data_IF_291861959152
#
_entry.id   IF_291861959152
#
_cell.length_a   1.000
_cell.length_b   1.000
_cell.length_c   1.000
_cell.angle_alpha   90.00
_cell.angle_beta   90.00
_cell.angle_gamma   90.00
#
_symmetry.space_group_name_H-M   'P 1'
#
loop_
_entity.id
_entity.type
_entity.pdbx_description
1 polymer ?
#
# COMPACT_ATOMS: atom_id res chain seq x y z
N UNK A 1 43.08 -48.19 -7.46
CA UNK A 1 42.30 -47.64 -6.31
C UNK A 1 41.27 -46.68 -6.81
N UNK A 2 41.70 -45.54 -6.59
CA UNK A 2 41.46 -44.33 -7.45
C UNK A 2 40.09 -44.51 -8.79
N UNK A 3 40.63 -45.22 -9.65
CA UNK A 3 40.00 -45.12 -10.93
C UNK A 3 38.75 -46.38 -10.74
N UNK A 4 38.85 -47.12 -9.81
CA UNK A 4 37.86 -48.36 -9.39
C UNK A 4 36.67 -47.66 -8.76
N UNK A 5 36.67 -46.59 -7.60
CA UNK A 5 35.94 -46.04 -7.34
C UNK A 5 35.08 -45.16 -8.13
N UNK A 6 35.88 -44.43 -9.11
CA UNK A 6 34.95 -43.81 -10.03
C UNK A 6 34.28 -44.24 -10.98
N UNK A 7 34.83 -45.36 -11.13
CA UNK A 7 33.91 -46.24 -12.72
C UNK A 7 32.73 -46.85 -11.51
N UNK A 8 32.96 -47.23 -9.96
CA UNK A 8 31.74 -47.50 -9.57
C UNK A 8 30.74 -46.83 -9.22
N UNK A 9 30.95 -45.67 -8.64
CA UNK A 9 29.92 -44.17 -8.51
C UNK A 9 29.29 -44.20 -10.17
N UNK A 10 30.26 -44.11 -11.22
CA UNK A 10 29.66 -43.68 -12.78
C UNK A 10 28.42 -44.95 -12.93
N UNK A 11 28.54 -45.99 -12.87
CA UNK A 11 27.35 -46.96 -12.85
C UNK A 11 26.68 -47.11 -12.25
N UNK A 12 26.40 -46.35 -10.80
CA UNK A 12 25.18 -46.31 -9.79
C UNK A 12 24.70 -45.18 -10.42
N UNK A 13 25.79 -43.58 -10.98
CA UNK A 13 24.87 -42.87 -11.70
C UNK A 13 23.82 -43.05 -12.79
N UNK A 14 24.31 -44.21 -12.94
CA UNK A 14 23.47 -44.40 -15.02
C UNK A 14 22.37 -45.22 -14.46
N UNK A 15 22.85 -46.38 -13.09
CA UNK A 15 21.42 -46.88 -12.96
C UNK A 15 20.27 -46.08 -12.52
N UNK A 16 20.80 -45.39 -11.42
CA UNK A 16 20.05 -44.52 -11.23
C UNK A 16 19.16 -43.49 -12.02
N UNK A 17 19.91 -42.63 -12.99
CA UNK A 17 19.60 -42.15 -14.07
C UNK A 17 18.13 -43.07 -14.97
N UNK A 18 19.20 -44.21 -15.58
CA UNK A 18 17.35 -44.64 -16.01
C UNK A 18 16.71 -45.21 -15.36
N UNK A 19 16.38 -44.99 -13.55
CA UNK A 19 15.31 -45.20 -12.90
C UNK A 19 14.45 -43.95 -13.25
N UNK A 20 15.09 -42.80 -13.56
CA UNK A 20 14.37 -41.55 -13.58
C UNK A 20 14.44 -40.68 -12.85
N UNK A 21 16.18 -40.94 -11.72
CA UNK A 21 16.34 -39.91 -11.42
C UNK A 21 16.79 -38.37 -12.13
N UNK A 22 16.84 -37.19 -11.49
CA UNK A 22 17.35 -36.33 -11.64
C UNK A 22 18.96 -35.93 -11.21
N UNK A 23 19.45 -35.34 -12.21
CA UNK A 23 20.78 -34.64 -11.98
C UNK A 23 21.29 -34.39 -10.43
N UNK A 24 20.04 -33.86 -9.79
CA UNK A 24 20.76 -33.06 -8.70
C UNK A 24 20.26 -33.88 -7.71
N UNK A 25 19.36 -34.54 -7.68
CA UNK A 25 19.16 -36.01 -6.92
C UNK A 25 20.53 -37.08 -6.90
N UNK A 26 20.85 -37.38 -8.34
CA UNK A 26 22.09 -38.22 -8.15
C UNK A 26 23.40 -37.30 -7.49
N UNK A 27 23.33 -36.28 -7.84
CA UNK A 27 24.78 -35.37 -6.68
C UNK A 27 24.88 -35.32 -5.77
N UNK A 28 23.41 -35.07 -5.21
CA UNK A 28 23.19 -35.41 -3.71
C UNK A 28 23.47 -36.59 -3.02
N UNK A 29 23.12 -37.97 -3.69
CA UNK A 29 23.64 -39.21 -3.17
C UNK A 29 25.11 -39.43 -3.07
N UNK A 30 25.45 -39.09 -4.15
CA UNK A 30 26.98 -39.32 -4.78
C UNK A 30 27.86 -38.26 -4.69
N UNK A 31 27.40 -37.31 -4.35
CA UNK A 31 28.13 -35.95 -3.95
C UNK A 31 29.60 -35.79 -5.33
N UNK A 32 28.65 -35.95 -6.61
CA UNK A 32 29.56 -35.90 -7.97
C UNK A 32 29.25 -35.06 -8.38
N UNK A 33 30.34 -33.76 -9.19
CA UNK A 33 29.66 -32.63 -9.80
C UNK A 33 28.61 -32.91 -10.65
N UNK A 34 27.74 -31.75 -10.99
CA UNK A 34 26.72 -31.89 -11.99
C UNK A 34 27.16 -31.36 -13.33
N UNK A 35 28.81 -30.89 -13.57
CA UNK A 35 29.34 -30.96 -15.08
C UNK A 35 30.19 -32.48 -15.37
N UNK A 36 30.41 -33.29 -14.38
CA UNK A 36 30.65 -34.99 -14.57
C UNK A 36 29.66 -35.65 -14.72
N UNK A 37 28.72 -35.23 -13.86
CA UNK A 37 26.95 -36.20 -14.30
C UNK A 37 26.56 -35.82 -15.49
N UNK A 38 26.95 -34.88 -16.39
CA UNK A 38 26.17 -34.44 -17.76
C UNK A 38 27.38 -35.35 -18.73
N UNK A 39 28.25 -34.89 -18.51
CA UNK A 39 29.54 -36.15 -19.11
C UNK A 39 29.37 -37.54 -19.35
N UNK A 40 29.18 -38.37 -18.16
CA UNK A 40 28.41 -39.43 -18.16
C UNK A 40 27.09 -39.75 -18.43
N UNK A 41 26.44 -38.78 -18.14
CA UNK A 41 24.47 -39.54 -18.64
C UNK A 41 24.57 -38.87 -20.01
N UNK A 42 24.92 -38.02 -20.57
CA UNK A 42 25.16 -37.59 -21.98
C UNK A 42 24.21 -38.57 -22.67
N UNK A 43 24.32 -39.73 -22.90
CA UNK A 43 23.39 -40.49 -23.75
C UNK A 43 22.03 -41.11 -22.94
N UNK A 44 22.21 -40.81 -22.03
CA UNK A 44 20.89 -41.77 -21.55
C UNK A 44 19.30 -40.75 -21.65
N UNK A 45 19.06 -41.66 -22.60
CA UNK A 45 17.76 -41.16 -22.52
C UNK A 45 16.45 -41.20 -21.82
N UNK A 46 15.58 -40.68 -21.23
CA UNK A 46 14.66 -40.68 -20.03
C UNK A 46 13.17 -41.35 -21.34
N UNK A 47 12.58 -42.21 -20.36
CA UNK A 47 11.04 -42.02 -21.18
C UNK A 47 10.16 -40.74 -20.77
N UNK A 48 8.73 -40.68 -21.58
CA UNK A 48 8.45 -39.58 -21.64
C UNK A 48 7.46 -39.51 -19.99
N UNK A 49 7.43 -40.40 -19.35
CA UNK A 49 6.45 -40.47 -18.28
C UNK A 49 7.62 -40.25 -16.93
N UNK A 50 8.51 -40.64 -17.65
CA UNK A 50 9.88 -39.97 -16.14
C UNK A 50 10.20 -38.52 -16.85
N UNK A 51 10.14 -38.01 -17.75
CA UNK A 51 10.17 -36.56 -17.98
C UNK A 51 8.97 -36.18 -17.49
N UNK A 52 8.43 -36.41 -17.97
CA UNK A 52 6.82 -35.63 -17.08
C UNK A 52 6.81 -35.56 -15.57
N UNK A 53 7.32 -36.62 -14.95
CA UNK A 53 6.95 -36.96 -13.39
C UNK A 53 8.29 -35.61 -12.68
N UNK A 54 9.19 -35.74 -13.59
CA UNK A 54 10.92 -34.69 -13.09
C UNK A 54 9.92 -33.30 -13.24
N UNK A 55 9.28 -33.06 -14.41
CA UNK A 55 8.94 -31.94 -14.59
C UNK A 55 7.58 -31.14 -13.85
N UNK A 56 7.08 -31.99 -13.04
CA UNK A 56 5.42 -32.08 -12.32
C UNK A 56 6.38 -31.94 -11.06
N UNK A 57 7.30 -32.71 -10.85
CA UNK A 57 8.51 -32.45 -8.94
C UNK A 57 8.79 -30.88 -9.26
N UNK A 58 9.90 -30.15 -10.50
CA UNK A 58 10.29 -29.37 -10.60
C UNK A 58 9.06 -28.39 -10.37
N UNK A 59 7.82 -27.81 -10.78
CA UNK A 59 7.23 -27.38 -11.12
C UNK A 59 6.38 -27.56 -9.48
N UNK A 60 6.70 -28.01 -8.60
CA UNK A 60 5.75 -28.33 -7.65
C UNK A 60 6.47 -27.26 -6.62
N UNK A 61 7.86 -27.75 -6.90
CA UNK A 61 9.08 -26.93 -5.65
C UNK A 61 8.62 -25.52 -6.27
N UNK A 62 8.69 -25.39 -7.72
CA UNK A 62 8.94 -24.10 -7.72
C UNK A 62 7.65 -23.50 -7.09
N UNK A 63 6.65 -23.71 -7.53
CA UNK A 63 5.22 -23.30 -6.78
C UNK A 63 5.61 -23.14 -5.12
N UNK A 64 5.68 -24.30 -4.46
CA UNK A 64 6.18 -24.18 -3.12
C UNK A 64 7.47 -22.86 -2.71
N UNK A 65 8.09 -23.26 -3.43
CA UNK A 65 9.45 -21.67 -3.34
C UNK A 65 8.90 -20.55 -3.49
N UNK A 66 7.82 -20.26 -4.47
CA UNK A 66 7.15 -18.64 -4.62
C UNK A 66 6.09 -18.58 -3.76
N UNK A 67 5.11 -19.72 -3.00
CA UNK A 67 4.68 -19.18 -1.91
C UNK A 67 5.28 -19.19 -0.80
N UNK A 68 6.29 -19.98 -0.21
CA UNK A 68 7.82 -19.45 0.54
C UNK A 68 7.51 -17.61 0.26
N UNK A 69 8.38 -17.66 -0.93
CA UNK A 69 8.96 -15.86 -1.08
C UNK A 69 7.69 -15.34 -0.93
N UNK A 70 6.35 -15.08 -1.26
CA UNK A 70 5.45 -14.18 -0.90
C UNK A 70 4.89 -14.47 0.90
N UNK A 71 5.28 -15.65 1.51
CA UNK A 71 4.79 -15.43 3.06
C UNK A 71 5.78 -14.49 3.47
N UNK A 72 7.32 -14.97 3.25
CA UNK A 72 8.30 -14.25 3.44
C UNK A 72 8.25 -12.68 3.61
N UNK A 73 8.06 -12.74 2.47
CA UNK A 73 7.39 -11.10 2.12
C UNK A 73 6.66 -10.11 2.46
N UNK A 74 4.85 -11.02 2.73
CA UNK A 74 3.97 -10.38 3.58
C UNK A 74 4.79 -10.04 4.73
N UNK A 75 5.01 -11.67 5.77
CA UNK A 75 5.91 -11.33 7.21
C UNK A 75 6.50 -10.10 6.95
N UNK A 76 7.47 -9.73 6.25
CA UNK A 76 8.97 -8.55 6.42
C UNK A 76 8.11 -7.12 6.11
N UNK A 77 6.70 -7.19 4.90
CA UNK A 77 5.95 -6.03 4.87
C UNK A 77 4.95 -5.68 6.19
N UNK A 78 4.69 -6.54 6.87
CA UNK A 78 3.64 -6.18 8.39
C UNK A 78 4.93 -6.54 9.63
N UNK A 79 5.77 -6.65 9.40
CA UNK A 79 7.25 -6.05 10.53
C UNK A 79 7.56 -4.68 10.08
N UNK A 80 7.84 -4.54 8.73
CA UNK A 80 7.71 -2.95 8.56
C UNK A 80 6.87 -2.05 9.08
N UNK A 81 5.71 -2.69 9.20
CA UNK A 81 4.65 -1.28 9.06
C UNK A 81 4.53 -1.18 10.72
N UNK A 82 4.63 -2.62 11.85
CA UNK A 82 4.40 -2.58 12.63
C UNK A 82 5.48 -1.57 13.57
N UNK A 83 7.01 -1.87 12.76
CA UNK A 83 7.96 -1.39 13.67
C UNK A 83 7.73 0.24 13.41
N UNK A 84 7.45 0.72 11.82
CA UNK A 84 7.31 1.86 11.83
C UNK A 84 6.14 2.38 12.65
N UNK A 85 5.10 2.02 12.58
CA UNK A 85 4.08 2.77 13.02
C UNK A 85 4.56 3.06 14.74
N UNK A 86 5.50 2.37 15.44
CA UNK A 86 6.26 2.69 16.89
C UNK A 86 7.48 3.83 17.07
N UNK A 87 7.20 4.50 15.55
CA UNK A 87 8.38 5.36 15.32
C UNK A 87 7.68 7.14 15.74
N UNK A 88 6.25 6.79 15.13
CA UNK A 88 5.46 7.42 15.90
C UNK A 88 4.85 7.57 17.11
N UNK A 89 5.13 8.07 18.33
CA UNK A 89 4.70 7.83 19.49
C UNK A 89 4.08 9.12 20.05
N UNK A 90 4.00 10.21 20.03
CA UNK A 90 3.44 11.70 20.26
C UNK A 90 3.41 12.49 19.42
N UNK A 91 2.58 12.95 18.95
CA UNK A 91 2.33 14.23 18.41
C UNK A 91 1.85 15.74 18.86
N UNK A 92 3.10 16.32 18.81
CA UNK A 92 3.63 17.49 19.56
C UNK A 92 2.63 18.71 18.79
N UNK A 93 1.95 20.11 19.56
CA UNK A 93 1.63 21.05 19.26
C UNK A 93 1.96 21.13 17.52
N UNK A 94 3.67 21.84 17.77
CA UNK A 94 4.04 22.21 16.68
C UNK A 94 4.15 21.02 15.20
N UNK A 95 4.20 19.69 15.82
CA UNK A 95 4.07 18.71 14.57
C UNK A 95 2.83 18.77 14.43
N UNK A 96 1.80 18.94 14.87
CA UNK A 96 0.14 18.67 14.40
C UNK A 96 0.55 19.94 13.55
N UNK A 97 0.71 21.48 14.16
CA UNK A 97 0.38 22.85 13.65
C UNK A 97 1.02 22.41 11.95
N UNK A 98 2.38 22.23 11.55
CA UNK A 98 3.49 21.98 10.27
C UNK A 98 2.18 20.82 9.59
N UNK A 99 1.91 19.11 10.18
CA UNK A 99 1.13 18.99 9.43
C UNK A 99 -0.12 19.34 9.05
N UNK A 100 -1.05 20.14 9.59
CA UNK A 100 -1.94 21.00 8.84
C UNK A 100 -1.32 21.82 7.68
N UNK A 101 -0.46 22.47 7.81
CA UNK A 101 0.18 23.65 6.84
C UNK A 101 0.37 22.58 5.25
N UNK A 102 1.05 21.56 5.62
CA UNK A 102 1.28 20.64 4.60
C UNK A 102 0.38 19.93 4.02
N UNK A 103 -0.98 19.44 5.18
CA UNK A 103 -2.12 19.43 4.10
C UNK A 103 -2.86 20.46 3.59
N UNK A 104 -3.08 21.62 4.24
CA UNK A 104 -3.51 22.53 3.42
C UNK A 104 -3.03 23.00 2.28
N UNK A 105 -1.20 23.19 1.82
CA UNK A 105 -0.79 23.48 1.25
C UNK A 105 -0.81 22.31 -0.34
N UNK A 106 -0.68 21.18 0.46
CA UNK A 106 -1.37 20.09 -1.17
C UNK A 106 -2.68 20.01 -1.55
N UNK A 107 -3.69 20.81 -0.65
CA UNK A 107 -4.79 20.73 -1.18
C UNK A 107 -4.95 21.46 -2.44
N UNK A 108 -4.19 22.74 -2.23
CA UNK A 108 -4.24 23.75 -3.59
C UNK A 108 -5.18 24.60 -3.03
N UNK A 109 -5.33 25.21 -1.55
CA UNK A 109 -5.81 26.35 -1.86
C UNK A 109 -5.79 27.91 -1.59
N UNK A 110 -4.22 27.94 -2.95
CA UNK A 110 -3.29 28.90 -2.55
C UNK A 110 -3.93 30.14 -3.16
N UNK A 111 -4.73 29.65 -4.55
CA UNK A 111 -5.24 30.51 -5.45
C UNK A 111 -6.84 31.93 -4.97
N UNK A 112 -7.19 31.50 -3.74
CA UNK A 112 -8.46 31.56 -3.16
C UNK A 112 -8.49 31.78 -2.33
N UNK A 113 -7.38 32.80 -0.97
CA UNK A 113 -7.70 33.21 0.35
C UNK A 113 -8.79 33.57 0.67
N UNK A 114 -9.80 34.13 0.05
CA UNK A 114 -11.05 35.05 0.32
C UNK A 114 -12.08 33.94 0.44
N UNK A 115 -12.28 32.43 0.25
CA UNK A 115 -12.94 31.78 0.37
C UNK A 115 -12.56 30.98 1.57
N UNK A 116 -11.40 31.32 2.39
CA UNK A 116 -11.02 30.65 3.84
C UNK A 116 -10.56 29.10 3.55
N UNK A 117 -10.33 28.75 4.72
CA UNK A 117 -9.67 27.57 4.87
C UNK A 117 -10.68 26.44 4.10
N UNK A 118 -10.54 25.53 3.53
CA UNK A 118 -10.74 24.56 3.02
C UNK A 118 -10.27 23.26 2.61
N UNK A 119 -10.41 22.03 3.28
CA UNK A 119 -10.08 20.67 2.98
C UNK A 119 -10.68 19.52 2.11
N UNK A 120 -10.00 18.94 1.06
CA UNK A 120 -11.08 17.79 0.34
C UNK A 120 -10.16 16.48 0.51
N UNK A 121 -10.89 15.57 0.93
CA UNK A 121 -10.33 14.43 1.10
C UNK A 121 -11.37 12.89 1.00
N UNK A 122 -10.70 12.14 0.19
CA UNK A 122 -11.47 10.86 0.28
C UNK A 122 -11.35 9.97 1.42
N UNK A 123 -9.84 10.00 2.05
CA UNK A 123 -9.46 9.28 3.00
C UNK A 123 -9.78 10.07 4.55
N UNK A 124 -11.17 9.61 5.35
CA UNK A 124 -11.60 9.54 6.83
C UNK A 124 -10.96 9.67 7.53
N UNK A 125 -9.38 9.33 7.48
CA UNK A 125 -8.34 9.58 8.61
C UNK A 125 -7.71 11.03 8.06
N UNK A 126 -7.57 11.21 7.05
CA UNK A 126 -7.07 12.39 6.78
C UNK A 126 -8.56 13.61 7.11
N UNK A 127 -9.30 13.35 7.11
CA UNK A 127 -10.11 14.47 7.48
C UNK A 127 -10.68 14.75 9.02
N UNK A 128 -10.30 13.60 9.53
CA UNK A 128 -10.29 13.34 10.80
C UNK A 128 -9.31 14.00 11.51
N UNK A 129 -7.88 14.07 10.87
CA UNK A 129 -6.81 14.47 11.28
C UNK A 129 -7.03 16.46 10.67
N UNK A 130 -7.32 16.35 10.21
CA UNK A 130 -7.71 18.22 9.63
C UNK A 130 -8.66 18.52 10.19
N UNK A 131 -9.52 18.21 10.59
CA UNK A 131 -10.59 18.24 11.84
C UNK A 131 -9.74 18.64 13.27
N UNK A 132 -9.18 17.94 13.32
CA UNK A 132 -8.55 17.76 14.80
C UNK A 132 -7.27 19.27 14.83
N UNK A 133 -6.83 19.18 13.34
CA UNK A 133 -6.35 20.69 13.19
C UNK A 133 -6.90 22.05 13.85
N UNK A 134 -7.62 21.65 13.11
CA UNK A 134 -8.66 23.12 12.89
C UNK A 134 -9.22 23.53 14.24
N UNK A 135 -9.63 22.38 15.40
CA UNK A 135 -9.78 22.88 16.66
C UNK A 135 -8.45 23.49 17.47
N UNK A 136 -7.51 21.98 17.36
CA UNK A 136 -6.54 22.27 18.42
C UNK A 136 -5.39 23.38 18.02
N UNK A 137 -5.35 23.86 16.22
CA UNK A 137 -4.25 24.87 16.56
C UNK A 137 -5.36 25.84 15.88
N UNK A 138 -6.11 25.40 14.95
CA UNK A 138 -7.14 26.28 14.30
C UNK A 138 -8.12 27.36 14.75
N UNK A 139 -8.11 26.79 16.34
CA UNK A 139 -8.79 27.84 17.35
C UNK A 139 -10.21 27.66 16.95
N UNK A 140 -10.80 26.60 15.88
CA UNK A 140 -12.05 26.80 14.66
C UNK A 140 -13.24 26.41 16.09
N UNK A 141 -14.48 26.51 16.11
CA UNK A 141 -15.38 26.07 16.93
C UNK A 141 -16.29 25.35 15.62
N UNK A 142 -16.83 23.82 16.02
CA UNK A 142 -17.31 23.14 15.58
C UNK A 142 -18.69 23.95 14.74
N UNK A 143 -19.27 24.70 14.77
CA UNK A 143 -20.48 25.71 14.57
C UNK A 143 -19.83 26.57 13.34
N UNK A 144 -18.15 26.41 12.82
CA UNK A 144 -18.20 27.37 12.02
C UNK A 144 -17.65 26.51 10.68
N UNK A 145 -17.43 25.23 11.25
CA UNK A 145 -17.05 23.80 10.37
C UNK A 145 -18.36 23.38 9.20
N UNK A 146 -18.59 23.63 7.88
CA UNK A 146 -19.34 23.00 7.01
C UNK A 146 -19.19 22.28 6.24
N UNK A 147 -19.93 21.48 5.76
CA UNK A 147 -19.38 20.47 4.81
C UNK A 147 -20.07 20.38 3.28
N UNK A 148 -19.30 20.23 2.23
CA UNK A 148 -19.93 19.95 1.32
C UNK A 148 -19.28 18.48 0.68
N UNK A 149 -20.86 17.36 0.65
CA UNK A 149 -20.20 15.80 0.12
C UNK A 149 -20.37 15.84 -1.56
N UNK A 150 -19.01 15.18 -1.97
CA UNK A 150 -19.03 14.95 -3.39
C UNK A 150 -18.99 13.46 -3.44
N UNK A 151 -19.85 13.09 -4.59
CA UNK A 151 -19.72 11.77 -5.07
C UNK A 151 -20.57 11.11 -6.33
N UNK A 152 -19.88 9.87 -6.60
CA UNK A 152 -20.08 9.32 -7.88
C UNK A 152 -21.57 9.27 -8.09
N UNK A 153 -22.15 9.52 -9.08
CA UNK A 153 -23.75 9.32 -8.98
C UNK A 153 -24.26 9.67 -10.70
N UNK A 154 -25.33 9.41 -10.73
CA UNK A 154 -26.28 9.90 -11.48
C UNK A 154 -27.64 10.07 -11.26
N UNK A 155 -28.18 11.58 -11.33
CA UNK A 155 -29.28 12.05 -11.25
C UNK A 155 -31.00 11.03 -11.22
N UNK A 156 -30.47 10.79 -12.38
CA UNK A 156 -31.21 9.76 -13.22
C UNK A 156 -31.75 8.46 -12.55
N UNK A 157 -30.40 7.92 -11.62
CA UNK A 157 -30.57 6.34 -10.68
C UNK A 157 -31.89 6.69 -10.15
N UNK A 158 -32.12 5.35 -9.85
CA UNK A 158 -33.73 5.36 -8.98
C UNK A 158 -32.93 5.29 -7.78
N UNK A 159 -31.76 4.68 -7.35
CA UNK A 159 -31.85 4.39 -5.66
C UNK A 159 -30.80 6.09 -5.26
N UNK A 160 -30.70 6.82 -6.10
CA UNK A 160 -29.82 8.11 -5.66
C UNK A 160 -30.37 8.43 -3.98
N UNK A 161 -31.27 8.80 -3.81
CA UNK A 161 -31.80 9.02 -2.43
C UNK A 161 -31.25 8.23 -1.21
N UNK A 162 -31.22 7.17 -1.75
CA UNK A 162 -30.33 5.89 -0.50
C UNK A 162 -29.14 5.80 -0.44
N UNK A 163 -28.23 6.32 -1.68
CA UNK A 163 -27.19 6.50 -1.58
C UNK A 163 -26.59 7.56 -0.97
N UNK A 164 -27.54 8.81 -1.33
CA UNK A 164 -27.56 9.65 -0.78
C UNK A 164 -27.34 9.81 1.22
N UNK A 165 -28.43 8.93 1.51
CA UNK A 165 -28.34 8.44 3.12
C UNK A 165 -27.08 7.81 3.51
N UNK A 166 -27.45 7.05 3.02
CA UNK A 166 -25.70 6.17 3.44
C UNK A 166 -24.45 6.92 3.48
N UNK A 167 -24.42 7.64 2.18
CA UNK A 167 -22.83 8.88 2.15
C UNK A 167 -22.81 9.50 3.33
N UNK A 168 -24.26 10.06 3.70
CA UNK A 168 -24.41 11.16 4.41
C UNK A 168 -23.84 10.69 5.83
N UNK A 169 -24.39 9.43 6.30
CA UNK A 169 -24.35 8.64 7.20
C UNK A 169 -23.30 8.28 7.58
N UNK A 170 -22.08 7.44 6.81
CA UNK A 170 -20.88 7.32 6.62
C UNK A 170 -20.01 8.34 6.83
N UNK A 171 -20.67 9.95 6.40
CA UNK A 171 -19.54 11.02 7.13
C UNK A 171 -20.01 11.66 8.32
N UNK A 172 -21.33 11.84 8.54
CA UNK A 172 -21.75 11.57 10.12
C UNK A 172 -20.74 10.87 11.02
N UNK A 173 -20.67 9.94 10.96
CA UNK A 173 -20.02 8.88 11.73
C UNK A 173 -18.53 8.79 11.89
N UNK A 174 -18.03 9.43 10.34
CA UNK A 174 -16.30 9.65 10.28
C UNK A 174 -16.00 10.88 10.92
N UNK A 175 -17.68 11.93 10.95
CA UNK A 175 -16.68 13.46 11.76
C UNK A 175 -17.37 13.91 12.85
N UNK A 176 -18.08 13.18 13.30
CA UNK A 176 -18.91 13.04 14.51
C UNK A 176 -19.83 14.29 14.16
N UNK A 177 -20.14 15.11 13.56
CA UNK A 177 -20.85 15.70 13.09
C UNK A 177 -22.09 15.44 12.83
N UNK A 178 -23.60 15.97 12.97
CA UNK A 178 -24.95 15.69 12.42
C UNK A 178 -24.92 15.76 11.21
N UNK A 179 -26.18 15.10 10.28
CA UNK A 179 -26.81 14.76 9.37
C UNK A 179 -26.95 16.05 8.63
N UNK A 180 -27.48 17.12 9.54
CA UNK A 180 -27.98 18.64 9.24
C UNK A 180 -26.76 19.71 8.60
N UNK A 181 -26.04 18.83 8.80
CA UNK A 181 -24.12 19.49 8.62
C UNK A 181 -23.84 19.55 7.39
N UNK A 182 -23.98 18.71 6.95
CA UNK A 182 -24.12 18.05 5.12
C UNK A 182 -25.35 18.05 4.33
N UNK A 183 -25.56 19.76 4.33
CA UNK A 183 -26.38 20.34 3.67
C UNK A 183 -26.34 19.84 1.96
N UNK A 184 -25.00 20.23 1.66
CA UNK A 184 -24.68 20.74 0.06
C UNK A 184 -23.96 19.02 -0.12
N UNK A 185 -24.97 18.38 -1.56
CA UNK A 185 -24.86 17.36 -2.21
C UNK A 185 -24.11 17.60 -3.36
N UNK A 186 -22.96 17.36 -4.03
CA UNK A 186 -22.55 17.42 -5.58
C UNK A 186 -22.65 15.93 -5.98
N UNK A 187 -22.85 15.93 -7.42
CA UNK A 187 -22.42 14.68 -7.91
C UNK A 187 -21.19 14.91 -9.35
N UNK A 188 -20.41 14.19 -9.06
CA UNK A 188 -19.21 14.23 -9.78
C UNK A 188 -18.54 13.00 -9.91
N UNK A 189 -17.26 13.11 -10.81
CA UNK A 189 -16.78 11.81 -11.68
C UNK A 189 -16.03 10.97 -9.71
N UNK A 190 -15.46 11.43 -9.08
CA UNK A 190 -15.04 11.07 -7.90
C UNK A 190 -15.56 11.83 -6.66
N UNK A 191 -15.41 10.57 -5.32
CA UNK A 191 -16.33 11.02 -3.95
C UNK A 191 -15.23 11.25 -3.16
N UNK A 192 -15.80 12.43 -2.26
CA UNK A 192 -14.86 12.82 -1.47
C UNK A 192 -15.93 13.57 -0.59
N UNK A 193 -14.89 14.26 1.00
CA UNK A 193 -15.86 15.21 1.63
C UNK A 193 -14.79 16.43 1.44
N UNK A 194 -15.58 17.46 1.25
CA UNK A 194 -14.80 18.76 1.57
C UNK A 194 -15.21 19.12 2.81
N UNK A 195 -14.30 20.03 3.65
CA UNK A 195 -14.26 20.98 4.88
C UNK A 195 -14.35 22.21 4.29
N UNK A 196 -15.15 22.85 4.82
CA UNK A 196 -15.10 24.56 4.67
C UNK A 196 -15.61 25.21 6.23
N UNK A 197 -14.01 26.15 6.25
CA UNK A 197 -14.60 26.79 7.69
C UNK A 197 -14.91 28.46 7.51
N UNK A 198 -16.21 28.50 8.02
CA UNK A 198 -16.79 30.04 7.66
C UNK A 198 -16.08 30.94 8.25
N UNK A 199 -15.68 32.25 7.58
CA UNK A 199 -15.02 33.61 8.18
C UNK A 199 -13.94 33.32 8.24
N UNK A 200 -12.63 32.11 7.85
CA UNK A 200 -11.34 32.23 7.94
C UNK A 200 -10.86 32.61 7.34
N UNK A 201 -10.70 34.05 6.52
CA UNK A 201 -9.94 34.33 5.63
C UNK A 201 -8.81 34.78 6.42
N UNK A 202 -8.45 35.41 7.60
CA UNK A 202 -7.68 35.37 8.11
C UNK A 202 -6.63 34.45 8.35
N UNK A 203 -7.69 32.77 8.67
CA UNK A 203 -6.43 31.77 8.90
C UNK A 203 -5.84 31.25 7.82
N UNK A 204 -6.82 31.35 7.16
CA UNK A 204 -6.32 31.03 5.13
C UNK A 204 -4.88 31.63 5.20
N UNK A 205 -4.50 33.24 5.57
CA UNK A 205 -3.65 34.00 4.84
C UNK A 205 -2.26 33.74 5.98
N UNK A 206 -2.58 33.37 7.09
CA UNK A 206 -1.92 32.87 7.79
C UNK A 206 -1.30 31.65 7.93
N UNK A 207 -1.92 30.64 7.25
CA UNK A 207 -1.36 29.82 6.53
C UNK A 207 -0.54 29.67 5.28
N UNK A 208 -0.92 31.01 4.85
CA UNK A 208 -0.14 31.27 3.16
C UNK A 208 1.18 31.51 3.65
N UNK A 209 1.27 32.93 4.99
CA UNK A 209 2.26 33.28 5.34
C UNK A 209 3.30 31.77 5.92
N UNK A 210 2.69 31.03 6.62
CA UNK A 210 3.91 30.27 6.97
C UNK A 210 4.06 29.25 5.86
N UNK A 211 3.24 28.96 4.94
CA UNK A 211 3.63 28.35 3.75
C UNK A 211 5.11 28.47 3.08
N UNK A 212 5.09 30.56 2.69
CA UNK A 212 6.01 31.07 2.20
C UNK A 212 7.18 31.02 3.60
N UNK A 213 7.18 31.43 4.77
CA UNK A 213 7.90 31.00 5.25
C UNK A 213 8.96 29.51 4.74
N UNK A 214 8.21 28.25 5.09
CA UNK A 214 9.18 26.88 4.90
C UNK A 214 9.27 27.20 3.67
N UNK A 215 8.96 27.78 2.79
CA UNK A 215 9.51 27.47 0.94
C UNK A 215 10.79 28.36 1.20
N UNK A 216 10.81 29.78 1.86
CA UNK A 216 12.23 30.57 2.15
C UNK A 216 12.93 29.81 2.86
N UNK A 217 12.83 28.82 3.91
CA UNK A 217 13.86 28.52 4.52
C UNK A 217 14.37 26.89 4.45
N UNK A 218 13.67 26.93 2.60
CA UNK A 218 13.99 25.35 2.57
C UNK A 218 14.80 26.01 0.88
N UNK A 219 14.92 26.75 0.49
CA UNK A 219 15.11 27.68 -0.74
C UNK A 219 14.18 26.75 -1.85
N UNK A 220 13.07 26.64 -1.81
CA UNK A 220 11.85 25.64 -2.66
C UNK A 220 11.21 26.47 -3.55
N UNK A 221 11.83 27.75 -3.35
CA UNK A 221 11.48 29.20 -4.64
C UNK A 221 12.04 28.77 -6.17
#
# INVERSE_FOLDING_TARGET
MIQYLEKYKQNIAIEMRKRGCSYSEIENRLHIPKSTLSYWLKNIKLTPEQVKKLNEKRTKTAKANALKKISRTLRMIEEVKISSSQDVKKISKKELWLMGIVLYWKNGNKTNLKKGVHFSSSDPDMIKLFLKWLRDIGGIRDEEIRFDIFMKGNRKSKNIGKIIDETTNYWSQVTGFLKKDFSNIYLQKSGFLRIKVAQSSILARQIAGWIDGIKNLNNLN
#
